data_IF_348155729407
#
_entry.id   IF_348155729407
#
_cell.length_a   1.000
_cell.length_b   1.000
_cell.length_c   1.000
_cell.angle_alpha   90.00
_cell.angle_beta   90.00
_cell.angle_gamma   90.00
#
_symmetry.space_group_name_H-M   'P 1'
#
loop_
_entity.id
_entity.type
_entity.pdbx_description
1 polymer ?
#
# COMPACT_ATOMS: atom_id res chain seq x y z
N UNK A 1 19.02 -21.90 3.92
CA UNK A 1 18.31 -21.31 3.48
C UNK A 1 18.69 -19.72 3.66
N UNK A 2 19.47 -19.17 2.54
CA UNK A 2 19.39 -17.95 1.60
C UNK A 2 18.39 -17.18 1.05
N UNK A 3 17.41 -16.01 1.12
CA UNK A 3 16.50 -15.33 0.41
C UNK A 3 17.41 -14.71 -0.38
N UNK A 4 17.43 -14.36 -1.92
CA UNK A 4 17.98 -13.63 -2.24
C UNK A 4 16.59 -12.49 -3.26
N UNK A 5 16.41 -11.38 -2.95
CA UNK A 5 15.37 -10.88 -3.79
C UNK A 5 15.90 -9.93 -4.96
N UNK A 6 15.52 -10.15 -6.13
CA UNK A 6 15.99 -9.97 -7.30
C UNK A 6 15.12 -9.44 -7.97
N UNK A 7 15.10 -8.11 -8.71
CA UNK A 7 13.54 -6.77 -8.98
C UNK A 7 14.50 -7.21 -11.01
N UNK A 8 13.85 -7.84 -11.89
CA UNK A 8 14.08 -7.88 -13.07
C UNK A 8 12.96 -7.44 -14.06
N UNK A 9 13.11 -7.07 -15.04
CA UNK A 9 11.69 -7.41 -16.32
C UNK A 9 12.19 -8.41 -17.21
N UNK A 10 10.51 -8.55 -17.43
CA UNK A 10 10.38 -9.71 -18.67
C UNK A 10 11.03 -8.78 -19.57
N UNK A 11 11.78 -9.72 -20.47
CA UNK A 11 12.67 -9.37 -21.60
C UNK A 11 11.31 -9.59 -22.61
N UNK A 12 11.15 -8.72 -24.18
CA UNK A 12 10.64 -8.85 -25.22
C UNK A 12 10.58 -10.35 -25.38
N UNK A 13 11.32 -10.84 -25.33
CA UNK A 13 11.12 -12.55 -25.59
C UNK A 13 10.72 -13.58 -24.65
N UNK A 14 9.60 -12.47 -23.53
CA UNK A 14 8.51 -13.20 -22.78
C UNK A 14 9.46 -13.93 -21.60
N UNK A 15 10.59 -13.94 -21.71
CA UNK A 15 12.04 -14.52 -20.60
C UNK A 15 12.35 -13.63 -19.59
N UNK A 16 12.10 -14.04 -18.32
CA UNK A 16 13.24 -13.54 -17.10
C UNK A 16 14.40 -14.12 -16.39
N UNK A 17 15.29 -13.07 -17.34
CA UNK A 17 17.02 -13.16 -16.83
C UNK A 17 16.91 -13.17 -15.44
N UNK A 18 17.41 -13.95 -14.56
CA UNK A 18 17.86 -14.26 -13.17
C UNK A 18 19.57 -14.13 -13.11
N UNK A 19 20.43 -13.58 -13.16
CA UNK A 19 21.42 -13.68 -12.60
C UNK A 19 21.60 -13.67 -10.85
N UNK A 20 22.08 -15.06 -10.97
CA UNK A 20 22.25 -14.77 -9.47
C UNK A 20 23.75 -14.38 -8.89
N UNK A 21 24.21 -13.69 -8.20
CA UNK A 21 25.15 -13.20 -7.88
C UNK A 21 25.68 -14.32 -7.06
N UNK A 22 26.58 -15.02 -7.02
CA UNK A 22 26.49 -16.20 -5.86
C UNK A 22 28.46 -16.72 -6.33
N UNK A 23 29.11 -16.66 -5.24
CA UNK A 23 30.72 -17.69 -5.24
C UNK A 23 30.32 -18.60 -4.99
N UNK A 24 29.31 -19.71 -5.32
CA UNK A 24 28.99 -20.85 -5.08
C UNK A 24 29.52 -22.23 -6.53
N UNK A 25 30.22 -22.33 -6.23
CA UNK A 25 30.44 -23.00 -7.54
C UNK A 25 30.19 -24.77 -7.42
N UNK A 26 30.63 -25.67 -7.92
CA UNK A 26 30.56 -26.87 -8.61
C UNK A 26 29.27 -27.81 -7.17
N UNK A 27 28.08 -27.11 -6.60
CA UNK A 27 27.77 -27.34 -6.15
C UNK A 27 25.85 -27.69 -6.52
N UNK A 28 25.01 -28.65 -6.61
CA UNK A 28 23.63 -28.89 -6.67
C UNK A 28 23.19 -27.86 -5.86
N UNK A 29 22.26 -27.00 -6.53
CA UNK A 29 21.26 -26.20 -5.61
C UNK A 29 19.42 -26.81 -6.01
N UNK A 30 19.18 -26.49 -4.85
CA UNK A 30 17.40 -26.81 -5.33
C UNK A 30 16.81 -25.36 -4.96
N UNK A 31 16.64 -24.76 -6.10
CA UNK A 31 16.41 -23.05 -6.45
C UNK A 31 14.17 -23.12 -6.38
N UNK A 32 13.71 -22.35 -5.34
CA UNK A 32 12.13 -22.25 -5.28
C UNK A 32 11.99 -21.01 -5.81
N UNK A 33 11.39 -20.34 -7.03
CA UNK A 33 10.82 -19.21 -7.47
C UNK A 33 9.59 -19.12 -7.51
N UNK A 34 9.40 -17.93 -6.84
CA UNK A 34 7.79 -16.92 -6.45
C UNK A 34 7.61 -16.14 -7.46
N UNK A 35 6.67 -16.16 -7.99
CA UNK A 35 6.39 -15.14 -9.65
C UNK A 35 5.40 -14.43 -8.22
N UNK A 36 5.32 -12.74 -8.09
CA UNK A 36 4.75 -11.81 -7.74
C UNK A 36 4.49 -10.56 -8.56
N UNK A 37 3.76 -10.57 -8.98
CA UNK A 37 2.88 -9.40 -9.76
C UNK A 37 3.54 -8.60 -9.14
N UNK A 38 4.28 -7.74 -9.63
CA UNK A 38 4.24 -5.96 -8.90
C UNK A 38 3.45 -5.62 -10.02
N UNK A 39 2.53 -5.30 -9.33
CA UNK A 39 1.03 -4.49 -9.83
C UNK A 39 2.47 -3.16 -10.35
N UNK A 40 2.27 -2.20 -11.59
CA UNK A 40 2.78 -0.72 -11.60
C UNK A 40 2.11 -0.45 -10.50
N UNK A 41 3.21 0.72 -9.77
CA UNK A 41 2.65 1.49 -8.45
C UNK A 41 1.23 2.22 -9.38
N UNK A 42 0.33 2.08 -9.00
CA UNK A 42 -0.76 2.75 -9.49
C UNK A 42 -0.55 4.06 -9.30
N UNK A 43 -0.10 5.04 -10.22
CA UNK A 43 -0.62 6.61 -10.15
C UNK A 43 -1.29 6.39 -9.38
N UNK A 44 -0.84 7.33 -8.47
CA UNK A 44 -1.63 7.40 -6.74
C UNK A 44 -2.56 8.83 -7.30
N UNK A 45 -3.75 8.48 -7.03
CA UNK A 45 -5.13 8.97 -7.52
C UNK A 45 -4.81 10.15 -6.60
N UNK A 46 -4.99 11.32 -7.88
CA UNK A 46 -5.53 12.34 -7.30
C UNK A 46 -6.63 12.67 -6.30
N UNK A 47 -6.56 13.32 -5.39
CA UNK A 47 -8.00 13.40 -4.63
C UNK A 47 -9.00 13.55 -5.72
N UNK A 48 -9.02 14.55 -6.46
CA UNK A 48 -9.98 14.53 -7.75
C UNK A 48 -10.66 13.47 -8.07
N UNK A 49 -9.59 12.42 -8.77
CA UNK A 49 -9.53 11.21 -8.83
C UNK A 49 -10.28 10.61 -7.79
N UNK A 50 -10.69 10.93 -6.65
CA UNK A 50 -11.22 9.85 -5.73
C UNK A 50 -12.84 11.07 -5.20
N UNK A 51 -13.01 11.75 -5.84
CA UNK A 51 -14.01 12.25 -6.05
C UNK A 51 -14.42 13.86 -5.01
N UNK A 52 -12.87 13.93 -4.53
CA UNK A 52 -12.97 15.36 -4.09
C UNK A 52 -13.27 16.24 -4.78
N UNK A 53 -13.26 17.77 -4.18
CA UNK A 53 -13.49 19.00 -4.69
C UNK A 53 -11.89 19.48 -4.72
N UNK A 54 -11.85 20.41 -6.30
CA UNK A 54 -10.58 20.72 -6.51
C UNK A 54 -9.98 21.73 -5.31
N UNK A 55 -8.36 21.25 -4.54
CA UNK A 55 -8.04 22.29 -3.80
C UNK A 55 -8.98 21.97 -2.27
N UNK A 56 -9.70 21.25 -1.95
CA UNK A 56 -10.58 20.64 -0.68
C UNK A 56 -9.53 20.56 0.50
N UNK A 57 -8.47 19.70 0.35
CA UNK A 57 -7.62 19.17 1.73
C UNK A 57 -6.84 20.44 1.70
N UNK A 58 -6.12 21.26 0.61
CA UNK A 58 -5.44 22.65 1.16
C UNK A 58 -6.12 23.66 1.45
N UNK A 59 -7.50 23.97 1.63
CA UNK A 59 -8.51 24.94 2.04
C UNK A 59 -8.81 24.14 3.23
N UNK A 60 -9.16 23.22 3.77
CA UNK A 60 -9.94 22.87 4.60
C UNK A 60 -8.81 22.33 5.84
N UNK A 61 -7.72 21.92 5.51
CA UNK A 61 -6.45 21.82 6.57
C UNK A 61 -6.18 22.72 7.10
N UNK A 62 -6.57 22.45 8.64
CA UNK A 62 -6.43 23.61 9.54
C UNK A 62 -7.34 24.63 9.51
N UNK A 63 -8.53 24.58 8.75
CA UNK A 63 -9.09 26.14 8.94
C UNK A 63 -9.16 26.04 10.23
N UNK A 64 -9.67 25.30 11.46
CA UNK A 64 -9.87 25.30 13.11
C UNK A 64 -8.57 25.69 13.46
N UNK A 65 -7.49 26.06 13.26
CA UNK A 65 -6.86 26.54 14.14
C UNK A 65 -6.99 27.28 14.88
N UNK A 66 -6.92 28.19 14.89
CA UNK A 66 -7.62 29.86 15.29
C UNK A 66 -8.43 29.37 16.74
N UNK A 67 -9.75 28.62 16.30
CA UNK A 67 -10.84 28.53 16.80
C UNK A 67 -11.00 26.53 16.83
N UNK A 68 -10.18 25.80 17.72
CA UNK A 68 -10.35 25.07 17.64
C UNK A 68 -11.77 24.32 18.25
N UNK A 69 -12.25 23.19 17.53
CA UNK A 69 -13.72 22.55 17.88
C UNK A 69 -13.78 22.12 19.08
N UNK A 70 -14.54 22.35 19.86
CA UNK A 70 -14.61 21.55 20.96
C UNK A 70 -16.11 20.18 20.84
N UNK A 71 -15.78 19.09 20.98
CA UNK A 71 -17.00 18.60 21.62
C UNK A 71 -17.71 18.46 22.32
N UNK A 72 -18.77 18.85 22.08
CA UNK A 72 -20.66 19.14 22.68
C UNK A 72 -20.61 18.08 23.69
N UNK A 73 -22.00 18.10 24.12
CA UNK A 73 -22.44 17.14 25.16
C UNK A 73 -22.92 15.79 24.68
N UNK A 74 -22.50 14.63 25.05
CA UNK A 74 -22.91 13.83 23.72
C UNK A 74 -24.59 12.77 24.37
N UNK A 75 -25.00 13.58 25.10
CA UNK A 75 -26.57 12.99 25.71
C UNK A 75 -26.22 11.58 26.22
N UNK A 76 -27.39 11.11 26.83
CA UNK A 76 -27.40 9.89 27.63
C UNK A 76 -27.22 8.73 25.86
N UNK A 77 -26.20 7.10 26.61
CA UNK A 77 -26.89 6.32 25.88
C UNK A 77 -28.34 5.91 25.48
N UNK A 78 -28.99 5.03 24.29
CA UNK A 78 -29.87 4.41 24.37
C UNK A 78 -30.05 3.26 25.25
N UNK A 79 -31.12 3.01 25.93
CA UNK A 79 -31.36 1.70 26.57
C UNK A 79 -31.58 0.86 25.60
N UNK A 80 -31.10 -0.56 25.68
CA UNK A 80 -31.41 -1.43 24.69
C UNK A 80 -31.92 -2.49 25.02
N UNK A 81 -32.74 -3.61 24.61
CA UNK A 81 -33.82 -4.36 25.27
C UNK A 81 -32.66 -5.76 25.74
N UNK A 82 -33.20 -6.45 26.47
CA UNK A 82 -32.52 -7.13 27.10
C UNK A 82 -32.63 -8.39 26.30
N UNK A 83 -31.52 -9.13 25.77
CA UNK A 83 -31.42 -10.42 24.82
C UNK A 83 -32.20 -11.50 25.14
N UNK A 84 -33.43 -12.13 24.55
CA UNK A 84 -34.18 -13.16 24.99
C UNK A 84 -33.50 -14.50 24.64
#
# INVERSE_FOLDING_TARGET
MQMIKVRSRVGADGMLHLQIPGGIKDTDLEVIVVFQPIAPATQAKTPEDLGWPPGFFERTFGCFRDEPLVRGEQGEFEEREELL
#
